data_IF_368368874934
#
_entry.id   IF_368368874934
#
_cell.length_a   1.000
_cell.length_b   1.000
_cell.length_c   1.000
_cell.angle_alpha   90.00
_cell.angle_beta   90.00
_cell.angle_gamma   90.00
#
_symmetry.space_group_name_H-M   'P 1'
#
loop_
_entity.id
_entity.type
_entity.pdbx_description
1 polymer ?
#
# COMPACT_ATOMS: atom_id res chain seq x y z
N UNK A 1 10.61 7.54 -32.22
CA UNK A 1 9.65 6.06 -32.80
C UNK A 1 8.27 6.59 -32.82
N UNK A 2 7.91 6.74 -33.66
CA UNK A 2 6.45 6.74 -33.19
C UNK A 2 5.61 6.00 -32.78
N UNK A 3 4.86 5.44 -31.50
CA UNK A 3 4.67 4.20 -30.77
C UNK A 3 3.17 4.18 -31.46
N UNK A 4 2.85 3.14 -32.15
CA UNK A 4 1.98 2.72 -32.64
C UNK A 4 0.76 2.03 -31.51
N UNK A 5 -0.26 3.22 -30.88
CA UNK A 5 -1.34 2.86 -29.69
C UNK A 5 -2.49 1.72 -29.78
N UNK A 6 -2.73 1.72 -31.67
CA UNK A 6 -3.67 0.81 -31.68
C UNK A 6 -3.28 -0.54 -31.51
N UNK A 7 -1.97 -0.95 -32.10
CA UNK A 7 -0.93 -1.99 -32.47
C UNK A 7 -0.72 -2.88 -30.52
N UNK A 8 -0.61 -1.60 -29.83
CA UNK A 8 -0.34 -2.05 -28.75
C UNK A 8 -1.37 -2.31 -27.93
N UNK A 9 -2.76 -1.74 -27.93
CA UNK A 9 -4.15 -2.59 -27.68
C UNK A 9 -4.15 -3.52 -27.65
N UNK A 10 -4.03 -3.82 -29.44
CA UNK A 10 -4.49 -4.99 -29.82
C UNK A 10 -4.23 -5.98 -29.47
N UNK A 11 -2.37 -6.14 -29.57
CA UNK A 11 -1.62 -7.11 -28.63
C UNK A 11 -1.69 -7.16 -27.50
N UNK A 12 -2.00 -6.35 -26.52
CA UNK A 12 -2.60 -6.66 -25.28
C UNK A 12 -3.67 -7.13 -24.72
N UNK A 13 -4.62 -7.05 -26.06
CA UNK A 13 -6.48 -7.21 -25.76
C UNK A 13 -6.37 -8.82 -26.56
N UNK A 14 -5.78 -9.14 -27.87
CA UNK A 14 -5.23 -10.55 -28.28
C UNK A 14 -4.43 -11.27 -26.93
N UNK A 15 -3.86 -11.18 -26.15
CA UNK A 15 -3.12 -12.02 -24.88
C UNK A 15 -3.65 -11.13 -23.25
N UNK A 16 -5.32 -11.61 -23.25
CA UNK A 16 -5.94 -11.30 -22.06
C UNK A 16 -5.18 -12.00 -20.58
N UNK A 17 -5.28 -11.02 -19.59
CA UNK A 17 -4.91 -12.11 -18.17
C UNK A 17 -5.79 -12.74 -18.07
N UNK A 18 -4.72 -14.62 -18.00
CA UNK A 18 -5.05 -15.29 -17.36
C UNK A 18 -5.19 -15.23 -16.14
N UNK A 19 -6.85 -16.40 -15.50
CA UNK A 19 -6.82 -16.52 -14.15
C UNK A 19 -5.50 -16.91 -13.31
N UNK A 20 -4.39 -17.46 -13.48
CA UNK A 20 -3.05 -17.55 -12.82
C UNK A 20 -2.26 -15.80 -12.90
N UNK A 21 -2.63 -15.25 -13.85
CA UNK A 21 -2.28 -13.99 -13.80
C UNK A 21 -3.05 -13.05 -12.68
N UNK A 22 -4.32 -12.94 -13.12
CA UNK A 22 -5.29 -12.56 -12.14
C UNK A 22 -5.23 -12.96 -10.39
N UNK A 23 -4.74 -14.46 -10.18
CA UNK A 23 -4.54 -14.86 -8.83
C UNK A 23 -3.10 -14.16 -8.25
N UNK A 24 -2.50 -13.89 -9.11
CA UNK A 24 -0.82 -13.42 -8.66
C UNK A 24 -1.07 -12.00 -8.71
N UNK A 25 -1.67 -11.40 -8.98
CA UNK A 25 -2.13 -9.85 -8.83
C UNK A 25 -2.71 -9.72 -7.77
N UNK A 26 -3.62 -10.14 -7.81
CA UNK A 26 -4.95 -10.42 -6.34
C UNK A 26 -3.44 -10.50 -5.04
N UNK A 27 -2.39 -11.45 -5.27
CA UNK A 27 -1.45 -11.80 -4.22
C UNK A 27 -0.40 -10.83 -3.73
N UNK A 28 -0.38 -9.64 -5.54
CA UNK A 28 0.50 -8.96 -5.34
C UNK A 28 -0.04 -7.24 -4.71
N UNK A 29 -1.62 -7.46 -4.90
CA UNK A 29 -2.12 -5.77 -4.26
C UNK A 29 -2.53 -6.31 -2.90
N UNK A 30 -2.97 -7.96 -2.59
CA UNK A 30 -3.83 -8.17 -1.13
C UNK A 30 -5.15 -8.11 -1.13
N UNK A 31 -5.46 -7.60 -2.36
CA UNK A 31 -6.83 -7.80 -3.15
C UNK A 31 -7.66 -8.26 -4.57
N UNK A 32 -8.22 -8.58 -4.88
CA UNK A 32 -8.97 -8.92 -6.04
C UNK A 32 -8.68 -7.58 -7.47
N UNK A 33 -8.07 -7.75 -8.30
CA UNK A 33 -7.36 -6.82 -9.41
C UNK A 33 -8.58 -6.24 -10.27
N UNK A 34 -9.37 -5.65 -9.63
CA UNK A 34 -10.88 -5.22 -10.36
C UNK A 34 -10.77 -4.17 -11.59
N UNK A 35 -11.10 -4.71 -12.78
CA UNK A 35 -11.27 -4.13 -13.90
C UNK A 35 -9.76 -4.86 -14.71
N UNK A 36 -9.19 -5.73 -14.35
CA UNK A 36 -8.03 -5.74 -14.72
C UNK A 36 -8.40 -6.89 -16.11
N UNK A 37 -7.82 -6.32 -17.66
CA UNK A 37 -8.09 -6.87 -18.95
C UNK A 37 -6.70 -7.36 -19.25
N UNK A 38 -5.26 -6.95 -18.89
CA UNK A 38 -4.35 -7.94 -19.44
C UNK A 38 -3.13 -7.57 -18.57
N UNK A 39 -2.03 -8.60 -18.97
CA UNK A 39 -0.82 -7.84 -18.20
C UNK A 39 -0.01 -7.37 -18.72
N UNK A 40 0.13 -5.85 -18.69
CA UNK A 40 1.18 -4.80 -19.45
C UNK A 40 2.46 -4.74 -18.98
N UNK A 41 3.02 -5.13 -18.51
CA UNK A 41 4.25 -5.87 -18.22
C UNK A 41 4.84 -6.76 -17.32
N UNK A 42 5.26 -7.54 -17.55
CA UNK A 42 6.23 -8.89 -16.86
C UNK A 42 7.69 -8.67 -16.86
N UNK A 43 8.43 -9.26 -15.64
CA UNK A 43 9.56 -9.26 -15.48
C UNK A 43 10.54 -10.41 -16.18
N UNK A 44 11.45 -10.68 -16.35
CA UNK A 44 12.31 -11.56 -16.51
C UNK A 44 11.49 -13.17 -16.68
N UNK A 45 11.04 -13.23 -15.17
CA UNK A 45 10.62 -14.52 -14.52
C UNK A 45 9.13 -14.76 -14.84
N UNK A 46 8.68 -13.91 -15.88
CA UNK A 46 7.44 -13.92 -16.41
C UNK A 46 6.15 -13.12 -15.76
N UNK A 47 6.48 -12.77 -14.22
CA UNK A 47 5.45 -12.82 -13.39
C UNK A 47 4.78 -10.93 -13.85
N UNK A 48 3.76 -10.57 -13.42
CA UNK A 48 3.24 -9.21 -13.49
C UNK A 48 4.16 -7.84 -12.69
N UNK A 49 3.85 -7.12 -13.64
CA UNK A 49 5.18 -6.03 -12.85
C UNK A 49 3.65 -4.66 -13.02
N UNK A 50 3.03 -4.77 -14.13
CA UNK A 50 1.71 -3.91 -14.47
C UNK A 50 1.06 -4.09 -15.01
N UNK A 51 -0.19 -3.86 -14.74
CA UNK A 51 -1.67 -4.46 -15.57
C UNK A 51 -2.44 -3.23 -16.75
N UNK A 52 -3.03 -3.51 -17.16
CA UNK A 52 -4.00 -2.75 -18.07
C UNK A 52 -5.27 -3.15 -17.53
N UNK A 53 -5.87 -2.14 -16.84
CA UNK A 53 -7.35 -2.13 -16.16
C UNK A 53 -8.37 -1.37 -17.12
N UNK A 54 -9.34 -1.42 -17.07
CA UNK A 54 -10.64 -1.04 -18.34
C UNK A 54 -10.84 0.30 -17.58
N UNK A 55 -11.11 1.63 -18.40
CA UNK A 55 -11.68 2.73 -18.25
C UNK A 55 -12.99 2.65 -16.98
N UNK A 56 -13.67 2.01 -17.70
CA UNK A 56 -15.28 1.91 -16.32
C UNK A 56 -15.68 0.43 -15.86
N UNK A 57 -15.71 0.81 -14.53
CA UNK A 57 -15.81 -1.05 -14.23
C UNK A 57 -16.77 -1.73 -13.89
N UNK A 58 -16.99 -2.31 -13.69
CA UNK A 58 -18.36 -3.25 -14.22
C UNK A 58 -19.96 -2.64 -13.09
N UNK A 59 -19.25 -2.31 -12.13
CA UNK A 59 -20.18 -1.30 -11.41
C UNK A 59 -20.68 -0.12 -11.89
N UNK A 60 -19.93 0.28 -12.95
CA UNK A 60 -19.98 1.49 -14.18
C UNK A 60 -19.15 2.73 -13.45
N UNK A 61 -18.40 2.51 -12.26
CA UNK A 61 -17.56 3.13 -11.62
C UNK A 61 -16.25 3.59 -13.07
N UNK A 62 -15.92 5.25 -13.15
CA UNK A 62 -14.83 5.62 -14.12
C UNK A 62 -13.41 5.24 -13.18
N UNK A 63 -12.38 4.29 -13.92
CA UNK A 63 -11.17 4.14 -13.43
C UNK A 63 -10.17 4.57 -14.44
N UNK A 64 -9.84 5.94 -14.09
CA UNK A 64 -8.64 6.76 -14.91
C UNK A 64 -7.24 6.12 -14.59
N UNK A 65 -6.67 5.04 -14.14
CA UNK A 65 -5.38 4.44 -13.97
C UNK A 65 -5.81 3.52 -14.88
N UNK A 66 -5.35 3.50 -15.90
CA UNK A 66 -5.03 2.08 -17.09
C UNK A 66 -4.05 1.48 -17.07
N UNK A 67 -2.56 2.28 -16.81
CA UNK A 67 -1.46 1.54 -16.53
C UNK A 67 -1.32 1.45 -15.08
N UNK A 68 -1.41 0.15 -14.28
CA UNK A 68 -1.16 0.09 -12.98
C UNK A 68 -0.07 -0.88 -11.97
N UNK A 69 0.55 -0.61 -11.87
CA UNK A 69 1.83 -0.82 -11.26
C UNK A 69 1.80 -1.90 -9.98
N UNK A 70 1.72 -3.15 -10.24
CA UNK A 70 1.21 -4.26 -8.98
C UNK A 70 2.05 -5.41 -8.47
N UNK A 71 3.24 -4.66 -8.96
CA UNK A 71 4.71 -5.65 -8.29
C UNK A 71 5.15 -5.06 -7.30
N UNK A 72 5.30 -5.70 -6.05
CA UNK A 72 5.89 -4.91 -4.60
C UNK A 72 7.26 -4.54 -4.63
N UNK A 73 7.73 -4.96 -5.41
CA UNK A 73 9.12 -4.85 -5.28
C UNK A 73 9.01 -3.46 -6.53
N UNK A 74 9.20 -3.05 -7.27
CA UNK A 74 8.59 -1.84 -8.10
C UNK A 74 7.66 -0.43 -6.95
N UNK A 75 6.56 -1.05 -6.77
CA UNK A 75 6.17 -0.62 -5.60
C UNK A 75 6.88 0.00 -4.54
N UNK A 76 7.17 -0.72 -3.70
CA UNK A 76 8.76 -0.25 -2.88
C UNK A 76 9.58 0.45 -3.85
N UNK A 77 10.13 0.64 -4.42
CA UNK A 77 11.27 1.02 -5.00
C UNK A 77 10.59 2.82 -5.57
N UNK A 78 9.52 2.53 -6.05
CA UNK A 78 9.02 4.05 -6.24
C UNK A 78 8.41 5.06 -5.00
N UNK A 79 8.35 4.25 -4.14
CA UNK A 79 7.58 4.45 -2.62
C UNK A 79 9.00 5.08 -2.31
N UNK A 80 9.85 4.26 -2.09
CA UNK A 80 11.16 5.24 -1.65
C UNK A 80 11.68 6.57 -2.56
N UNK A 81 11.95 6.71 -3.25
CA UNK A 81 12.03 7.63 -4.44
C UNK A 81 11.01 8.68 -3.79
N UNK A 82 9.44 8.26 -3.86
CA UNK A 82 8.61 9.68 -3.46
C UNK A 82 9.17 9.67 -2.31
N UNK A 83 9.27 9.16 -1.01
CA UNK A 83 9.55 9.74 0.38
C UNK A 83 10.97 10.38 0.01
N UNK A 84 12.11 10.01 -0.78
CA UNK A 84 13.14 11.03 -0.88
C UNK A 84 13.30 12.21 -1.27
N UNK A 85 11.77 12.76 -1.87
CA UNK A 85 11.55 14.12 -2.75
C UNK A 85 11.57 13.90 -3.69
N UNK A 86 11.99 13.27 -4.72
CA UNK A 86 12.35 12.88 -5.98
C UNK A 86 11.07 13.50 -7.17
N UNK A 87 10.00 13.59 -6.28
CA UNK A 87 8.71 14.17 -6.43
C UNK A 87 8.83 16.00 -6.96
N UNK A 88 9.77 16.44 -6.50
CA UNK A 88 10.12 17.79 -5.88
C UNK A 88 11.42 17.95 -7.22
N UNK A 89 12.12 16.93 -7.08
CA UNK A 89 13.56 17.46 -8.53
C UNK A 89 12.80 17.16 -9.74
N UNK A 90 11.38 16.59 -9.79
CA UNK A 90 10.99 15.85 -11.63
C UNK A 90 10.11 16.93 -11.92
N UNK A 91 9.37 17.78 -10.69
CA UNK A 91 8.53 19.11 -10.72
C UNK A 91 9.38 20.22 -11.36
N UNK A 92 10.29 20.74 -10.29
CA UNK A 92 11.80 21.73 -10.53
C UNK A 92 12.09 21.37 -12.50
N UNK A 93 12.48 19.80 -12.62
CA UNK A 93 12.94 20.00 -13.99
C UNK A 93 11.70 20.22 -14.91
N UNK A 94 10.73 19.78 -15.10
CA UNK A 94 9.52 19.83 -15.83
C UNK A 94 9.34 21.86 -15.76
N UNK A 95 9.28 22.24 -15.15
CA UNK A 95 9.71 23.74 -14.75
C UNK A 95 10.58 24.72 -16.01
N UNK A 96 11.91 23.64 -15.45
CA UNK A 96 13.16 24.32 -15.96
C UNK A 96 13.86 23.93 -17.37
N UNK A 97 13.50 22.95 -17.79
CA UNK A 97 13.53 21.91 -19.03
C UNK A 97 12.57 21.94 -20.10
N UNK A 98 12.38 23.02 -21.24
CA UNK A 98 11.64 22.36 -21.87
C UNK A 98 11.22 21.58 -23.32
N UNK A 99 12.13 20.80 -22.75
CA UNK A 99 12.55 19.54 -23.95
C UNK A 99 11.64 18.24 -22.98
N UNK A 100 12.32 17.91 -21.76
CA UNK A 100 11.40 17.21 -20.50
C UNK A 100 10.10 17.59 -20.93
N UNK A 101 9.66 18.64 -20.70
CA UNK A 101 8.08 19.11 -20.50
C UNK A 101 7.36 18.79 -21.59
N UNK A 102 7.64 18.76 -22.98
CA UNK A 102 7.32 18.72 -24.05
C UNK A 102 7.05 17.71 -24.15
N UNK A 103 8.08 16.25 -24.11
CA UNK A 103 8.12 15.15 -23.83
C UNK A 103 6.88 14.30 -23.22
N UNK A 104 6.88 14.94 -21.63
CA UNK A 104 5.89 14.94 -20.26
C UNK A 104 4.89 14.88 -21.08
N UNK A 105 4.42 15.83 -21.61
CA UNK A 105 3.19 16.57 -22.60
C UNK A 105 3.18 15.58 -23.95
N UNK A 106 3.99 15.29 -24.36
CA UNK A 106 3.44 14.11 -25.04
C UNK A 106 3.22 12.16 -24.30
N UNK A 107 3.80 11.84 -23.53
CA UNK A 107 3.44 10.81 -22.38
C UNK A 107 2.21 11.36 -22.15
N UNK A 108 1.82 12.37 -21.85
CA UNK A 108 0.18 12.52 -21.31
C UNK A 108 -0.82 11.94 -22.71
N UNK A 109 -0.54 12.50 -24.14
CA UNK A 109 -1.35 12.74 -24.94
C UNK A 109 -1.39 11.12 -25.52
N UNK A 110 -0.02 10.25 -25.43
CA UNK A 110 -0.16 8.66 -25.38
C UNK A 110 -0.99 8.25 -24.47
N UNK A 111 -0.61 8.48 -23.14
CA UNK A 111 -1.73 7.75 -21.72
C UNK A 111 -3.35 7.72 -22.39
N UNK A 112 -3.85 9.18 -22.87
CA UNK A 112 -4.92 9.60 -23.41
C UNK A 112 -5.70 8.53 -24.51
N UNK A 113 -4.83 8.73 -26.05
CA UNK A 113 -4.76 7.63 -26.50
C UNK A 113 -5.00 6.28 -26.03
N UNK A 114 -4.38 5.95 -25.61
CA UNK A 114 -4.09 4.39 -25.31
C UNK A 114 -5.56 4.01 -24.39
N UNK A 115 -5.60 5.15 -23.73
CA UNK A 115 -6.58 4.23 -23.25
C UNK A 115 -8.12 5.29 -23.76
N UNK A 116 -8.13 5.67 -24.62
CA UNK A 116 -9.25 5.84 -25.83
C UNK A 116 -9.65 4.67 -26.98
N UNK A 117 -8.32 3.90 -27.18
CA UNK A 117 -8.09 2.81 -28.14
C UNK A 117 -8.89 1.78 -26.99
N UNK A 118 -8.79 1.59 -25.98
CA UNK A 118 -9.03 0.32 -25.18
C UNK A 118 -10.71 0.68 -25.04
N UNK A 119 -11.00 2.00 -24.62
CA UNK A 119 -12.24 2.04 -24.01
C UNK A 119 -13.32 2.12 -25.48
N UNK A 120 -12.64 2.17 -26.86
CA UNK A 120 -13.45 1.31 -27.86
C UNK A 120 -13.59 -0.04 -28.29
N UNK A 121 -12.46 -0.47 -27.80
CA UNK A 121 -12.16 -2.19 -28.23
C UNK A 121 -13.29 -2.68 -27.07
N UNK A 122 -12.90 -2.45 -25.58
CA UNK A 122 -14.16 -3.01 -24.50
C UNK A 122 -15.50 -2.25 -24.45
N UNK A 123 -15.81 -1.70 -25.04
CA UNK A 123 -16.81 -0.69 -25.16
C UNK A 123 -17.61 -0.37 -24.39
N UNK A 124 -16.66 0.22 -23.50
CA UNK A 124 -16.38 1.13 -22.17
C UNK A 124 -16.75 3.06 -22.53
N UNK A 125 -17.54 3.46 -21.66
CA UNK A 125 -17.72 4.90 -21.62
C UNK A 125 -16.12 5.45 -20.72
N UNK A 126 -15.66 6.46 -21.08
CA UNK A 126 -14.38 7.32 -20.75
C UNK A 126 -15.11 9.00 -20.49
N UNK A 127 -16.02 8.85 -20.57
CA UNK A 127 -16.77 10.33 -20.99
C UNK A 127 -16.18 11.31 -19.36
N UNK A 128 -16.32 10.60 -18.30
CA UNK A 128 -16.32 11.62 -17.19
C UNK A 128 -14.06 11.48 -16.64
N UNK A 129 -13.52 10.80 -17.63
CA UNK A 129 -12.04 10.85 -17.17
C UNK A 129 -11.42 11.41 -18.28
N UNK A 130 -11.89 11.35 -19.21
CA UNK A 130 -11.37 11.80 -20.94
C UNK A 130 -10.13 12.74 -21.05
N UNK A 131 -9.94 13.37 -20.31
CA UNK A 131 -9.20 14.54 -20.13
C UNK A 131 -8.30 14.81 -19.10
N UNK A 132 -8.33 13.27 -18.28
CA UNK A 132 -7.45 12.79 -17.42
C UNK A 132 -6.75 12.01 -17.54
N UNK A 133 -5.64 12.48 -17.52
CA UNK A 133 -4.89 10.81 -17.52
C UNK A 133 -4.07 10.36 -16.03
N UNK A 134 -3.02 9.77 -15.40
CA UNK A 134 -2.54 9.44 -14.16
C UNK A 134 -1.02 9.95 -13.85
N UNK A 135 -0.89 9.92 -12.96
CA UNK A 135 0.70 10.37 -12.38
C UNK A 135 0.88 12.04 -12.15
N UNK A 136 -0.48 13.02 -12.53
CA UNK A 136 -0.57 14.58 -12.16
C UNK A 136 -0.07 15.04 -14.14
N UNK A 137 0.29 14.00 -15.23
CA UNK A 137 0.32 14.71 -16.26
C UNK A 137 -0.80 15.98 -16.68
N UNK A 138 -0.73 16.60 -17.73
CA UNK A 138 0.87 16.81 -18.31
C UNK A 138 1.52 17.47 -17.28
N UNK A 139 1.23 18.59 -16.22
CA UNK A 139 1.99 20.08 -16.13
C UNK A 139 2.58 19.59 -14.51
N UNK A 140 2.08 18.26 -13.97
CA UNK A 140 3.42 17.97 -12.89
C UNK A 140 3.41 16.66 -12.23
N UNK A 141 3.94 16.19 -11.70
CA UNK A 141 4.73 14.82 -11.09
C UNK A 141 3.73 14.67 -9.76
N UNK A 142 2.98 13.69 -9.25
CA UNK A 142 2.12 13.55 -8.48
C UNK A 142 2.45 12.19 -8.10
N UNK A 143 2.69 11.46 -8.81
CA UNK A 143 2.22 9.97 -8.41
C UNK A 143 3.60 9.10 -8.97
N UNK A 144 5.07 8.80 -8.54
CA UNK A 144 6.13 7.95 -9.32
C UNK A 144 5.53 6.56 -9.98
N UNK A 145 4.65 5.82 -9.15
CA UNK A 145 4.14 4.61 -9.62
C UNK A 145 3.72 4.52 -10.58
N UNK A 146 1.95 5.62 -11.18
CA UNK A 146 1.96 5.95 -12.06
C UNK A 146 2.82 6.13 -13.64
N UNK A 147 3.69 6.81 -13.40
CA UNK A 147 4.45 7.15 -14.40
C UNK A 147 5.41 5.83 -15.04
N UNK A 148 5.87 5.53 -13.55
CA UNK A 148 7.08 3.80 -13.55
C UNK A 148 5.87 2.95 -14.51
N UNK A 149 4.61 2.64 -14.12
CA UNK A 149 3.73 1.53 -14.97
C UNK A 149 3.66 2.12 -16.39
N UNK A 150 3.73 3.45 -16.76
CA UNK A 150 3.38 3.53 -18.15
C UNK A 150 4.68 3.47 -18.99
N UNK A 151 6.20 3.87 -18.00
CA UNK A 151 6.98 3.33 -18.82
C UNK A 151 7.26 1.83 -18.98
N UNK A 152 6.72 1.43 -18.23
CA UNK A 152 6.72 -0.38 -18.57
C UNK A 152 5.62 -0.90 -19.39
N UNK A 153 4.70 -0.21 -19.62
CA UNK A 153 4.17 -0.66 -20.23
C UNK A 153 4.10 -0.06 -21.68
N UNK A 154 4.26 1.21 -22.00
CA UNK A 154 4.59 1.92 -23.45
C UNK A 154 6.08 1.70 -23.41
N UNK A 155 6.81 1.09 -22.65
CA UNK A 155 8.13 0.85 -23.33
C UNK A 155 8.81 2.49 -23.05
N UNK A 156 10.34 2.37 -23.12
CA UNK A 156 11.23 3.00 -22.58
C UNK A 156 11.04 4.04 -24.16
N UNK A 157 11.37 5.80 -23.56
CA UNK A 157 11.12 6.39 -24.34
C UNK A 157 9.87 7.32 -24.14
N UNK A 158 8.73 6.68 -23.78
CA UNK A 158 7.13 7.47 -24.01
C UNK A 158 7.17 8.54 -23.04
N UNK A 159 7.37 7.92 -21.69
CA UNK A 159 7.45 8.82 -20.46
C UNK A 159 8.84 9.46 -19.71
N UNK A 160 9.09 10.36 -20.20
CA UNK A 160 10.50 10.98 -19.74
C UNK A 160 10.68 10.85 -18.22
N UNK A 161 10.18 11.03 -17.43
CA UNK A 161 9.71 11.21 -15.70
C UNK A 161 9.65 9.50 -15.06
N UNK A 162 9.18 8.42 -16.00
CA UNK A 162 8.97 7.39 -15.52
C UNK A 162 10.03 6.84 -15.96
N UNK A 163 10.38 6.55 -17.49
CA UNK A 163 12.41 6.22 -17.21
C UNK A 163 13.19 6.59 -16.21
N UNK A 164 13.18 8.07 -15.90
CA UNK A 164 14.70 8.78 -14.68
C UNK A 164 13.85 7.87 -13.55
N UNK A 165 12.55 7.31 -13.38
CA UNK A 165 12.42 6.26 -12.03
C UNK A 165 12.66 4.97 -12.47
N UNK A 166 12.45 4.67 -13.49
CA UNK A 166 12.56 3.17 -13.43
C UNK A 166 14.43 3.19 -13.37
N UNK A 167 15.21 4.09 -14.20
CA UNK A 167 16.60 4.62 -14.20
C UNK A 167 17.50 4.43 -12.79
N UNK A 168 16.64 5.24 -11.71
CA UNK A 168 16.57 6.00 -10.50
C UNK A 168 16.70 4.30 -9.42
N UNK A 169 15.87 3.64 -9.84
CA UNK A 169 15.13 2.15 -8.50
C UNK A 169 16.44 1.26 -9.31
N UNK A 170 16.92 1.19 -10.39
CA UNK A 170 17.97 0.01 -10.63
C UNK A 170 18.55 -1.32 -9.79
N UNK A 171 19.06 -0.40 -8.87
CA UNK A 171 19.79 -1.12 -7.49
C UNK A 171 18.55 -2.21 -6.79
N UNK A 172 17.12 -1.47 -6.52
CA UNK A 172 16.25 -2.05 -5.81
C UNK A 172 15.00 -2.86 -7.13
N UNK A 173 15.05 -2.29 -8.12
CA UNK A 173 13.79 -2.73 -8.74
C UNK A 173 14.72 -3.17 -10.31
N UNK A 174 14.73 -3.74 -11.33
CA UNK A 174 15.22 -4.14 -12.48
C UNK A 174 14.18 -5.00 -12.82
N UNK A 175 13.21 -4.98 -14.68
CA UNK A 175 11.78 -5.49 -14.69
C UNK A 175 13.05 -7.07 -15.55
N UNK A 176 14.42 -6.63 -15.81
CA UNK A 176 15.27 -7.63 -16.37
C UNK A 176 16.07 -8.50 -15.66
N UNK A 177 15.81 -8.48 -14.08
CA UNK A 177 16.27 -9.48 -13.29
C UNK A 177 14.91 -9.59 -12.20
N UNK A 178 14.36 -11.40 -12.36
CA UNK A 178 13.35 -11.44 -11.89
C UNK A 178 14.02 -11.67 -9.87
N UNK A 179 13.21 -10.10 -8.96
CA UNK A 179 13.57 -10.40 -7.54
C UNK A 179 11.89 -10.57 -7.04
N UNK A 180 11.31 -11.41 -7.81
CA UNK A 180 9.95 -11.67 -6.98
C UNK A 180 9.72 -12.39 -6.27
N UNK A 181 9.46 -11.56 -4.67
CA UNK A 181 8.73 -12.25 -3.96
C UNK A 181 7.70 -13.27 -3.39
N UNK A 182 6.75 -12.73 -4.85
CA UNK A 182 5.21 -13.68 -4.30
C UNK A 182 5.91 -14.67 -4.64
N UNK A 183 5.01 -16.38 -4.33
CA UNK A 183 4.94 -17.44 -4.50
C UNK A 183 4.40 -17.27 -5.93
N UNK A 184 4.03 -18.37 -6.90
CA UNK A 184 3.53 -18.78 -7.98
C UNK A 184 2.58 -19.89 -7.39
N UNK A 185 2.59 -20.97 -6.14
CA UNK A 185 2.11 -21.97 -6.31
C UNK A 185 0.79 -21.47 -5.12
N UNK A 186 -0.17 -22.49 -5.00
CA UNK A 186 -1.08 -22.16 -4.12
C UNK A 186 -0.37 -22.44 -2.21
N UNK A 187 0.50 -23.41 -2.28
CA UNK A 187 0.95 -23.82 -1.01
C UNK A 187 1.77 -22.05 -0.11
N UNK A 188 1.86 -21.09 -1.40
CA UNK A 188 1.88 -19.89 -0.79
C UNK A 188 0.88 -19.18 0.60
N UNK A 189 -0.43 -20.01 0.72
CA UNK A 189 -1.09 -19.22 1.59
C UNK A 189 -1.26 -19.96 3.06
N UNK A 190 -0.09 -20.95 2.79
CA UNK A 190 0.39 -21.72 4.02
C UNK A 190 1.84 -20.56 4.82
N UNK A 191 2.74 -20.29 3.86
CA UNK A 191 3.66 -19.61 3.80
C UNK A 191 3.47 -18.39 4.15
N UNK A 192 2.62 -17.20 3.11
CA UNK A 192 2.18 -16.17 3.79
C UNK A 192 1.33 -15.75 5.30
N UNK A 193 1.04 -16.90 5.06
CA UNK A 193 -0.16 -16.67 6.17
C UNK A 193 1.02 -17.29 7.45
N UNK A 194 1.88 -17.62 7.62
CA UNK A 194 2.77 -17.99 8.34
C UNK A 194 4.38 -16.76 8.44
N UNK A 195 4.81 -15.75 7.25
CA UNK A 195 4.91 -14.79 7.12
C UNK A 195 4.84 -13.53 7.94
N UNK A 196 3.28 -13.54 7.68
CA UNK A 196 2.85 -12.09 8.92
C UNK A 196 2.78 -12.30 10.26
N UNK A 197 2.94 -13.30 10.35
CA UNK A 197 2.97 -14.55 11.80
C UNK A 197 4.29 -14.26 12.32
N UNK A 198 5.28 -14.44 11.45
CA UNK A 198 6.47 -14.35 11.16
C UNK A 198 7.57 -13.60 11.47
N UNK A 199 7.12 -12.06 11.53
CA UNK A 199 7.65 -10.68 11.40
C UNK A 199 7.93 -10.63 13.37
N UNK A 200 8.64 -11.85 13.75
CA UNK A 200 9.21 -11.05 15.11
C UNK A 200 8.32 -11.52 15.99
N UNK A 201 8.10 -12.42 16.55
CA UNK A 201 7.36 -13.16 17.90
C UNK A 201 6.25 -13.62 18.37
N UNK A 202 5.45 -14.10 17.03
CA UNK A 202 4.55 -15.34 17.57
C UNK A 202 4.77 -16.26 16.95
N UNK A 203 5.13 -17.90 17.64
CA UNK A 203 5.09 -18.74 16.61
C UNK A 203 3.79 -19.11 17.10
N UNK A 204 2.19 -18.84 16.24
CA UNK A 204 1.06 -19.35 16.32
C UNK A 204 0.83 -20.72 16.73
N UNK A 205 1.74 -21.84 16.24
CA UNK A 205 1.94 -23.08 16.14
C UNK A 205 1.87 -23.56 17.58
N UNK A 206 2.50 -22.67 18.59
CA UNK A 206 2.48 -23.06 19.92
C UNK A 206 0.94 -22.92 20.56
N UNK A 207 -0.15 -21.95 20.05
CA UNK A 207 -1.43 -22.18 20.57
C UNK A 207 -2.27 -23.09 20.10
N UNK A 208 -1.88 -23.33 18.61
CA UNK A 208 -3.29 -24.77 17.97
C UNK A 208 -2.78 -25.82 18.59
N UNK A 209 -3.56 -26.07 19.68
CA UNK A 209 -2.72 -27.80 20.06
C UNK A 209 -2.57 -27.63 21.66
N UNK A 210 -2.39 -26.77 22.34
CA UNK A 210 -2.55 -27.04 23.68
C UNK A 210 -3.51 -25.88 24.11
N UNK A 211 -4.24 -26.16 25.33
CA UNK A 211 -5.24 -25.73 25.53
C UNK A 211 -4.17 -23.99 26.97
N UNK A 212 -3.31 -23.72 26.32
CA UNK A 212 -2.34 -22.90 27.44
C UNK A 212 -2.84 -21.24 26.63
N UNK A 213 -3.41 -20.89 27.36
CA UNK A 213 -3.67 -19.67 27.27
C UNK A 213 -3.02 -18.62 27.26
N UNK A 214 -2.28 -17.53 26.53
CA UNK A 214 -0.80 -16.90 25.94
C UNK A 214 -1.78 -15.32 26.56
N UNK A 215 -0.90 -14.38 26.88
CA UNK A 215 -1.27 -13.17 27.66
C UNK A 215 -0.88 -12.14 26.76
N UNK A 216 -1.18 -11.14 25.78
CA UNK A 216 -0.83 -10.78 24.51
C UNK A 216 -1.39 -9.14 24.39
N UNK A 217 -0.05 -8.16 24.35
CA UNK A 217 -0.93 -6.69 24.47
C UNK A 217 -0.65 -6.33 23.14
N UNK A 218 -1.36 -5.34 22.79
CA UNK A 218 -1.25 -4.55 21.07
C UNK A 218 -1.89 -3.54 21.65
N UNK A 219 -0.87 -2.63 21.01
CA UNK A 219 -0.68 -1.06 20.65
C UNK A 219 -0.96 -0.80 19.41
N UNK A 220 -1.44 0.41 19.35
CA UNK A 220 -1.96 0.88 17.98
C UNK A 220 -2.06 2.63 18.39
N UNK A 221 -1.29 3.42 17.43
CA UNK A 221 -0.79 3.95 17.40
C UNK A 221 -1.37 4.96 16.10
N UNK A 222 -2.42 5.53 15.84
CA UNK A 222 -3.09 6.42 15.03
C UNK A 222 -2.68 7.94 14.96
N UNK A 223 -3.08 8.82 14.00
CA UNK A 223 -2.88 10.17 13.30
C UNK A 223 -3.62 11.10 14.58
N UNK A 224 -4.55 10.42 15.37
CA UNK A 224 -5.55 11.02 16.57
C UNK A 224 -4.86 10.76 18.07
N UNK A 225 -5.35 9.10 17.92
CA UNK A 225 -5.24 8.36 18.89
C UNK A 225 -4.00 7.12 19.41
N UNK A 226 -3.76 6.98 20.47
CA UNK A 226 -3.23 6.06 21.05
C UNK A 226 -3.94 5.14 21.48
N UNK A 227 -4.12 3.62 21.54
CA UNK A 227 -4.92 2.67 22.46
C UNK A 227 -3.91 1.57 23.21
N UNK A 228 -4.40 0.86 23.94
CA UNK A 228 -3.83 -0.62 24.58
C UNK A 228 -5.07 -1.34 24.77
N UNK A 229 -4.52 -2.64 24.02
CA UNK A 229 -5.39 -3.75 24.71
C UNK A 229 -4.71 -4.62 25.26
N UNK A 230 -5.30 -5.48 26.36
CA UNK A 230 -4.07 -6.63 26.93
C UNK A 230 -5.47 -7.89 26.87
N UNK A 231 -5.31 -8.96 26.27
CA UNK A 231 -6.33 -10.04 26.33
C UNK A 231 -5.44 -11.39 26.55
N UNK A 232 -5.88 -12.50 27.18
CA UNK A 232 -5.74 -13.59 26.93
C UNK A 232 -6.30 -14.46 25.97
N UNK A 233 -5.64 -15.29 25.05
CA UNK A 233 -5.57 -16.09 23.88
C UNK A 233 -5.80 -17.31 23.79
N UNK A 234 -6.63 -18.41 23.43
CA UNK A 234 -6.75 -19.38 23.62
C UNK A 234 -7.65 -20.09 22.41
N UNK A 235 -7.33 -21.89 22.29
CA UNK A 235 -7.96 -21.92 21.09
C UNK A 235 -9.92 -21.76 21.32
N UNK A 236 -10.15 -21.61 22.18
CA UNK A 236 -11.47 -21.10 22.53
C UNK A 236 -11.48 -19.70 22.17
N UNK A 237 -10.99 -18.59 22.09
CA UNK A 237 -10.91 -17.31 21.63
C UNK A 237 -10.18 -16.74 22.45
N UNK A 238 -10.67 -15.06 22.50
CA UNK A 238 -10.06 -13.82 23.14
C UNK A 238 -10.65 -13.70 24.41
N UNK A 239 -10.19 -13.61 25.49
CA UNK A 239 -10.91 -12.74 26.77
C UNK A 239 -10.28 -11.44 27.22
N UNK A 240 -10.63 -10.45 27.12
CA UNK A 240 -10.18 -9.32 27.40
C UNK A 240 -9.65 -9.32 28.91
N UNK A 241 -8.26 -8.72 29.37
CA UNK A 241 -7.61 -8.76 30.65
C UNK A 241 -7.27 -7.37 31.31
N UNK A 242 -7.64 -6.58 30.87
CA UNK A 242 -8.21 -5.01 31.27
C UNK A 242 -9.30 -4.39 30.12
N UNK A 243 -10.19 -3.59 30.60
CA UNK A 243 -10.62 -2.76 29.26
C UNK A 243 -9.91 -2.07 28.41
N UNK A 244 -10.22 -1.92 27.23
CA UNK A 244 -8.99 -1.40 26.74
C UNK A 244 -8.79 0.28 26.76
N UNK A 245 -7.78 0.33 26.80
CA UNK A 245 -7.69 2.19 27.31
C UNK A 245 -7.41 2.66 25.47
N UNK A 246 -7.93 4.04 25.65
CA UNK A 246 -7.37 5.22 24.71
C UNK A 246 -7.11 6.19 25.36
N UNK A 247 -6.26 7.05 24.68
CA UNK A 247 -5.96 8.38 24.61
C UNK A 247 -5.78 9.43 23.36
N UNK A 248 -6.48 10.43 23.61
CA UNK A 248 -6.56 11.44 22.45
C UNK A 248 -4.94 12.05 22.43
N UNK A 249 -4.09 11.90 21.04
CA UNK A 249 -3.08 12.83 21.47
C UNK A 249 -2.60 13.51 20.22
N UNK A 250 -3.71 13.54 19.41
CA UNK A 250 -3.22 14.31 18.14
C UNK A 250 -2.00 14.20 18.06
N UNK A 251 -1.36 12.85 17.39
CA UNK A 251 0.01 12.96 16.80
C UNK A 251 0.17 13.20 15.71
N UNK A 252 -0.27 13.33 14.53
CA UNK A 252 -0.81 13.82 13.32
C UNK A 252 -1.37 15.25 13.72
N UNK A 253 -1.10 16.32 14.57
CA UNK A 253 -1.39 17.70 14.45
C UNK A 253 0.11 18.56 13.95
N UNK A 254 -0.61 19.08 12.47
CA UNK A 254 0.23 19.85 11.86
C UNK A 254 1.22 19.30 10.64
N UNK A 255 0.94 17.98 10.77
CA UNK A 255 2.19 17.48 10.02
C UNK A 255 1.76 17.42 8.38
N UNK A 256 0.71 17.74 8.30
CA UNK A 256 0.49 17.68 6.32
C UNK A 256 0.96 18.94 5.72
N UNK A 257 1.17 20.03 6.97
CA UNK A 257 1.85 21.52 6.79
C UNK A 257 3.39 21.21 6.92
N UNK A 258 4.11 20.31 7.82
CA UNK A 258 5.39 20.73 8.41
C UNK A 258 6.12 19.32 8.11
N UNK A 259 5.62 18.22 7.91
CA UNK A 259 5.67 16.85 7.91
C UNK A 259 6.78 16.18 9.20
N UNK A 260 6.96 16.76 10.10
CA UNK A 260 7.15 16.57 11.37
C UNK A 260 6.10 16.37 12.54
N UNK A 261 6.41 15.81 13.58
CA UNK A 261 5.43 15.31 14.59
C UNK A 261 5.88 16.99 15.61
N UNK A 262 5.00 17.65 16.06
CA UNK A 262 4.91 18.43 17.06
C UNK A 262 5.74 18.36 18.39
N UNK A 263 6.51 19.15 18.98
CA UNK A 263 6.77 18.37 20.31
C UNK A 263 5.93 18.49 21.40
N UNK A 264 4.68 19.58 21.25
CA UNK A 264 3.85 18.95 22.17
C UNK A 264 2.84 17.83 22.30
N UNK A 265 2.84 16.93 20.57
CA UNK A 265 2.29 16.44 20.50
C UNK A 265 3.06 14.94 21.29
N UNK A 266 4.15 15.51 20.53
CA UNK A 266 5.27 14.38 20.75
C UNK A 266 5.07 14.18 22.70
N UNK A 267 5.27 14.82 23.79
CA UNK A 267 4.88 15.06 24.91
C UNK A 267 3.48 13.94 25.29
N UNK A 268 2.22 14.44 24.30
CA UNK A 268 0.72 13.65 24.76
C UNK A 268 0.72 12.45 24.77
N UNK A 269 1.71 11.98 23.47
CA UNK A 269 2.06 10.08 23.35
C UNK A 269 3.20 9.99 24.70
N UNK A 270 3.89 10.87 24.58
CA UNK A 270 5.01 10.22 25.82
C UNK A 270 4.16 10.05 27.32
N UNK A 271 3.31 10.93 27.47
CA UNK A 271 2.59 10.66 28.83
C UNK A 271 1.65 9.47 28.59
N UNK A 272 1.00 9.49 27.56
CA UNK A 272 -0.23 7.86 27.02
C UNK A 272 0.54 6.81 28.05
N UNK A 273 2.08 6.84 26.90
CA UNK A 273 2.92 5.76 26.98
C UNK A 273 3.27 5.45 28.45
N UNK A 274 3.68 6.18 29.23
CA UNK A 274 4.16 6.00 30.54
C UNK A 274 2.78 5.28 31.49
N UNK A 275 1.53 5.69 31.27
CA UNK A 275 0.18 5.00 31.77
C UNK A 275 0.45 4.05 31.12
N UNK A 276 0.62 3.82 29.96
CA UNK A 276 0.61 2.51 29.19
C UNK A 276 1.59 1.09 29.91
N UNK A 277 2.79 1.92 29.93
CA UNK A 277 4.18 1.05 31.00
C UNK A 277 3.58 0.75 32.30
N UNK A 278 2.64 1.88 32.68
CA UNK A 278 2.40 1.04 33.88
C UNK A 278 1.78 0.10 34.39
N UNK A 279 0.35 -0.17 33.16
CA UNK A 279 -0.20 -0.81 33.12
C UNK A 279 -0.05 -2.34 32.82
N UNK A 280 1.21 -2.17 31.60
CA UNK A 280 1.63 -3.39 31.10
C UNK A 280 2.51 -4.44 32.30
N UNK A 281 2.98 -3.51 33.40
CA UNK A 281 4.32 -4.00 34.24
C UNK A 281 3.65 -4.63 35.37
N UNK A 282 1.99 -4.34 35.08
CA UNK A 282 1.12 -5.03 36.42
C UNK A 282 0.74 -6.50 36.15
N UNK A 283 1.04 -6.60 34.69
CA UNK A 283 0.10 -7.75 34.07
C UNK A 283 1.44 -8.79 33.43
N UNK A 284 1.81 -10.09 33.33
CA UNK A 284 3.15 -10.99 32.88
C UNK A 284 2.20 -11.32 31.39
N UNK A 285 2.89 -10.51 30.49
CA UNK A 285 2.38 -10.12 29.05
C UNK A 285 3.54 -11.23 28.40
N UNK A 286 3.11 -12.52 27.70
CA UNK A 286 3.43 -13.32 26.81
C UNK A 286 4.40 -12.81 25.66
N UNK A 287 3.48 -11.69 25.14
CA UNK A 287 3.88 -10.77 23.86
C UNK A 287 3.26 -9.79 24.03
N UNK A 288 3.74 -8.69 22.94
CA UNK A 288 3.56 -7.60 22.39
C UNK A 288 4.17 -6.94 21.41
N UNK A 289 2.91 -6.48 20.19
CA UNK A 289 3.17 -6.19 19.35
C UNK A 289 2.55 -4.42 19.54
N UNK A 290 3.33 -3.74 18.61
CA UNK A 290 2.88 -1.87 18.59
C UNK A 290 3.11 -2.02 17.56
N UNK A 291 1.80 -1.21 16.41
CA UNK A 291 1.67 -0.70 15.00
C UNK A 291 1.31 0.81 15.26
N UNK A 292 1.92 1.73 14.54
CA UNK A 292 1.87 3.01 14.37
C UNK A 292 1.43 3.30 12.65
N UNK A 293 0.40 4.32 12.31
CA UNK A 293 0.10 4.25 11.83
C UNK A 293 0.33 5.57 10.61
N UNK A 294 -0.82 6.08 10.00
CA UNK A 294 -0.53 7.58 8.90
C UNK A 294 0.31 8.38 8.86
N UNK A 295 0.25 8.96 10.17
CA UNK A 295 1.08 9.87 10.57
C UNK A 295 2.42 9.79 10.80
N UNK A 296 2.80 8.37 11.38
CA UNK A 296 3.99 7.90 11.60
C UNK A 296 4.97 7.72 10.33
N UNK A 297 4.08 7.49 9.43
CA UNK A 297 4.45 7.35 7.86
C UNK A 297 4.75 8.43 7.25
N UNK A 298 4.07 9.46 7.37
CA UNK A 298 4.18 11.12 7.14
C UNK A 298 5.21 11.69 7.41
N UNK A 299 5.63 11.82 8.35
CA UNK A 299 6.92 12.28 9.89
C UNK A 299 8.23 11.74 9.44
N UNK A 300 9.03 13.02 8.88
CA UNK A 300 10.38 13.16 8.89
C UNK A 300 11.15 12.34 9.95
N UNK A 301 10.61 13.37 11.14
CA UNK A 301 10.88 12.70 12.63
C UNK A 301 10.54 12.15 13.48
N UNK A 302 10.00 10.91 12.43
CA UNK A 302 9.35 9.60 13.49
C UNK A 302 10.23 8.77 14.34
N UNK A 303 11.47 8.86 13.77
CA UNK A 303 12.65 7.87 14.49
C UNK A 303 12.98 8.68 16.05
N UNK A 304 12.28 10.39 16.69
CA UNK A 304 12.50 10.54 17.79
C UNK A 304 11.30 9.88 18.45
N UNK A 305 10.23 10.23 17.47
CA UNK A 305 8.98 9.32 18.26
C UNK A 305 9.00 7.74 18.24
N UNK A 306 9.43 6.97 17.60
CA UNK A 306 10.32 5.54 17.97
C UNK A 306 11.28 5.36 18.83
N UNK A 307 12.20 5.96 19.39
CA UNK A 307 12.78 5.99 20.07
C UNK A 307 12.43 6.32 21.89
N UNK A 308 11.92 7.23 21.34
CA UNK A 308 10.98 7.51 22.53
C UNK A 308 9.69 6.51 23.11
N UNK A 309 9.12 5.91 22.18
CA UNK A 309 8.31 4.57 22.60
C UNK A 309 9.31 3.49 22.88
N UNK A 310 10.25 3.30 22.32
CA UNK A 310 11.03 2.13 22.85
C UNK A 310 11.87 2.52 24.64
N UNK A 311 12.18 3.81 24.78
CA UNK A 311 12.43 4.13 25.93
C UNK A 311 11.51 3.98 27.40
N UNK A 312 9.54 4.26 27.10
CA UNK A 312 9.10 4.30 27.91
C UNK A 312 8.23 2.61 27.93
N UNK A 313 8.03 2.24 26.96
CA UNK A 313 7.59 0.90 26.74
C UNK A 313 8.42 0.09 26.55
N UNK A 314 9.83 -0.10 26.34
CA UNK A 314 10.82 -1.26 25.80
C UNK A 314 10.37 -2.29 24.27
N UNK A 315 9.50 -1.54 23.70
CA UNK A 315 8.70 -2.36 22.55
C UNK A 315 8.90 -1.07 21.29
N UNK A 316 9.43 -1.10 20.09
CA UNK A 316 9.54 0.08 18.89
C UNK A 316 8.27 -0.30 18.30
N UNK A 317 7.44 0.88 17.63
CA UNK A 317 6.26 0.33 16.56
C UNK A 317 6.97 0.17 15.40
N UNK A 318 5.41 -0.38 15.07
CA UNK A 318 5.71 -0.77 13.62
C UNK A 318 5.46 0.12 12.89
N UNK A 319 5.94 0.39 11.99
CA UNK A 319 5.08 1.27 11.03
C UNK A 319 4.31 0.57 9.83
N UNK A 320 3.24 0.56 9.66
CA UNK A 320 3.09 -0.61 9.12
C UNK A 320 2.24 0.52 7.94
N UNK A 321 2.30 -0.79 6.75
CA UNK A 321 1.50 0.47 5.86
C UNK A 321 -0.10 0.26 5.42
N UNK A 322 -0.50 1.22 4.56
CA UNK A 322 -1.83 1.62 4.69
C UNK A 322 -2.89 0.14 4.62
N UNK A 323 -1.96 -0.59 3.20
CA UNK A 323 -2.72 -2.28 2.77
C UNK A 323 -2.75 -2.93 4.22
N UNK A 324 -1.64 -2.55 4.88
CA UNK A 324 -1.94 -3.43 6.41
C UNK A 324 -2.72 -3.38 7.07
N UNK A 325 -2.99 -1.92 7.50
CA UNK A 325 -3.83 -1.28 8.29
C UNK A 325 -5.18 -1.57 7.70
N UNK A 326 -5.55 -1.43 6.84
CA UNK A 326 -6.75 -1.87 6.32
C UNK A 326 -7.63 -3.51 6.65
N UNK A 327 -5.89 -4.14 6.21
CA UNK A 327 -6.19 -5.33 6.15
C UNK A 327 -6.68 -5.49 8.02
N UNK A 328 -5.66 -5.35 9.25
CA UNK A 328 -5.81 -5.73 10.50
C UNK A 328 -7.28 -4.52 10.73
N UNK A 329 -7.74 -3.02 9.88
CA UNK A 329 -9.08 -2.96 10.35
C UNK A 329 -10.59 -3.68 9.94
N UNK A 330 -10.24 -4.65 9.14
CA UNK A 330 -10.96 -5.77 8.78
C UNK A 330 -11.58 -6.72 8.88
N UNK A 331 -9.98 -7.25 9.97
CA UNK A 331 -10.36 -8.72 10.25
C UNK A 331 -10.56 -8.47 11.67
N UNK A 332 -10.42 -6.85 12.67
CA UNK A 332 -10.72 -6.83 13.34
C UNK A 332 -12.47 -6.19 13.57
N UNK A 333 -12.82 -5.91 12.75
CA UNK A 333 -14.04 -5.52 12.91
C UNK A 333 -15.01 -6.94 12.10
N UNK A 334 -14.36 -7.38 11.29
CA UNK A 334 -15.36 -9.30 11.15
C UNK A 334 -15.32 -10.24 12.60
N UNK A 335 -14.07 -9.74 13.08
CA UNK A 335 -14.17 -10.72 13.90
C UNK A 335 -15.29 -10.77 15.31
N UNK A 336 -15.96 -9.69 15.59
CA UNK A 336 -17.03 -9.62 16.42
C UNK A 336 -18.22 -9.42 16.07
N UNK A 337 -18.19 -10.05 14.48
CA UNK A 337 -19.46 -10.14 13.72
C UNK A 337 -20.16 -11.67 13.62
N UNK A 338 -21.53 -11.73 13.49
CA UNK A 338 -21.72 -12.71 13.32
C UNK A 338 -21.68 -13.81 12.24
N UNK A 339 -21.34 -14.60 11.94
CA UNK A 339 -21.35 -14.94 10.04
C UNK A 339 -23.04 -15.88 10.29
N UNK A 340 -23.75 -15.91 11.19
CA UNK A 340 -24.95 -15.95 10.78
C UNK A 340 -26.10 -14.68 10.86
N UNK A 341 -25.65 -13.26 11.18
CA UNK A 341 -26.32 -12.42 10.64
C UNK A 341 -25.82 -11.63 9.77
N UNK A 342 -24.62 -11.78 9.18
CA UNK A 342 -24.35 -11.30 8.01
C UNK A 342 -23.83 -12.24 6.68
N UNK A 343 -24.45 -11.54 5.60
CA UNK A 343 -23.99 -11.94 3.97
C UNK A 343 -22.72 -11.44 3.21
N UNK A 344 -22.02 -12.33 3.29
CA UNK A 344 -20.56 -12.03 2.37
C UNK A 344 -21.41 -11.16 0.99
N UNK A 345 -20.81 -10.35 -0.10
CA UNK A 345 -19.60 -9.49 1.02
C UNK A 345 -19.78 -8.38 2.08
N UNK A 346 -18.45 -8.41 2.78
CA UNK A 346 -18.27 -7.51 3.65
C UNK A 346 -17.65 -6.39 3.06
N UNK A 347 -18.14 -4.93 3.41
CA UNK A 347 -17.19 -3.67 3.47
C UNK A 347 -17.16 -3.26 4.83
N UNK A 348 -15.99 -2.98 5.01
CA UNK A 348 -15.08 -1.77 6.09
C UNK A 348 -14.90 -0.78 6.20
N UNK A 349 -15.57 0.37 6.47
CA UNK A 349 -15.08 1.69 6.06
C UNK A 349 -14.47 1.57 7.52
N UNK A 350 -13.43 2.45 7.58
CA UNK A 350 -12.68 3.09 8.42
C UNK A 350 -12.15 4.43 8.39
N UNK A 351 -12.51 5.59 9.27
CA UNK A 351 -12.04 6.98 8.81
C UNK A 351 -11.29 7.04 9.65
N UNK A 352 -10.26 7.34 9.40
CA UNK A 352 -9.33 8.03 10.58
C UNK A 352 -9.10 9.31 10.38
N UNK A 353 -7.45 9.74 11.05
CA UNK A 353 -7.43 11.36 11.37
C UNK A 353 -6.67 11.53 9.82
N UNK A 354 -6.12 10.63 9.47
CA UNK A 354 -5.11 11.01 8.01
C UNK A 354 -5.35 10.11 7.05
N UNK A 355 -6.28 9.36 7.19
CA UNK A 355 -6.72 8.33 6.08
C UNK A 355 -8.46 8.13 5.85
#
# INVERSE_FOLDING_TARGET
MDLNIQSLVDSLLENPASDADKDIVKRQLGRFPRGMVAVGARCAGGRPLAVITRPCLEDGNPFPTTCYLTSPEAVKAASHLEAQGFMKECNNLLNNDNDVAKKYEQAHKYYLEFRHELAIRLEDSEEHIKDMSAGGMPVRVKCLHALLAQSLVMGKGVNPIGDMVLSKVKNEFDPNVCKCTTPWSDDANEIETEKLLNTKSFNTNTIVGTNKSVCVAAIDCGTNSIRLKIAKVNANGMRDVVPRMLRVVRLGQGIDETHMFAEDALQRVKSAAKEFAKVLSEHKIDAIRFVATSATRDALNRDIFEQMMFDELGVRPEVISGTEEAALSFLGATSVVSRKDLQAPYVVVDLGGGS
#
